data_IF_164868229034
#
_entry.id   IF_164868229034
#
_cell.length_a   1.000
_cell.length_b   1.000
_cell.length_c   1.000
_cell.angle_alpha   90.00
_cell.angle_beta   90.00
_cell.angle_gamma   90.00
#
_symmetry.space_group_name_H-M   'P 1'
#
loop_
_entity.id
_entity.type
_entity.pdbx_description
1 polymer ?
#
# COMPACT_ATOMS: atom_id res chain seq x y z
N UNK A 1 -32.70 25.48 4.90
CA UNK A 1 -31.45 24.85 3.97
C UNK A 1 -30.40 24.92 5.54
N UNK A 2 -29.74 23.77 6.05
CA UNK A 2 -28.53 23.71 7.08
C UNK A 2 -27.63 23.12 6.18
N UNK A 3 -26.43 23.70 6.35
CA UNK A 3 -24.96 23.09 5.73
C UNK A 3 -24.49 23.14 6.58
N UNK A 4 -24.44 21.82 6.31
CA UNK A 4 -23.35 20.68 7.32
C UNK A 4 -22.13 20.61 6.75
N UNK A 5 -21.12 21.42 7.65
CA UNK A 5 -19.93 21.59 7.64
C UNK A 5 -19.22 20.49 7.62
N UNK A 6 -18.95 19.61 6.82
CA UNK A 6 -17.76 17.92 7.44
C UNK A 6 -16.74 18.52 7.41
N UNK A 7 -16.39 19.02 9.34
CA UNK A 7 -15.39 19.04 9.52
C UNK A 7 -14.13 17.78 9.07
N UNK A 8 -13.41 18.19 8.10
CA UNK A 8 -12.51 17.04 7.75
C UNK A 8 -11.42 17.06 9.42
N UNK A 9 -11.59 15.97 10.15
CA UNK A 9 -10.87 15.78 11.75
C UNK A 9 -9.46 15.85 10.98
N UNK A 10 -8.98 16.79 11.92
CA UNK A 10 -7.92 17.25 11.26
C UNK A 10 -6.51 15.38 12.67
N UNK A 11 -7.25 15.18 13.50
CA UNK A 11 -6.77 14.01 14.26
C UNK A 11 -6.05 12.91 13.04
N UNK A 12 -7.08 12.83 12.53
CA UNK A 12 -6.84 11.78 11.46
C UNK A 12 -5.87 11.88 9.88
N UNK A 13 -5.68 13.06 9.52
CA UNK A 13 -4.74 13.73 8.82
C UNK A 13 -2.87 13.36 9.64
N UNK A 14 -3.29 13.60 10.80
CA UNK A 14 -1.93 14.00 11.94
C UNK A 14 -1.55 12.15 11.77
N UNK A 15 -2.60 11.41 12.02
CA UNK A 15 -2.13 10.07 11.84
C UNK A 15 -1.48 9.11 10.92
N UNK A 16 -1.94 9.74 9.83
CA UNK A 16 -1.32 9.69 8.40
C UNK A 16 0.08 9.69 7.85
N UNK A 17 -0.07 11.02 8.58
CA UNK A 17 1.25 11.71 8.30
C UNK A 17 2.75 11.07 9.49
N UNK A 18 2.13 10.57 10.82
CA UNK A 18 2.69 10.36 11.43
C UNK A 18 3.03 8.80 11.08
N UNK A 19 2.18 8.15 10.23
CA UNK A 19 2.35 6.72 9.82
C UNK A 19 3.40 6.93 8.43
N UNK A 20 3.30 8.02 7.76
CA UNK A 20 4.69 8.23 6.43
C UNK A 20 5.73 8.54 7.24
N UNK A 21 5.97 9.25 8.29
CA UNK A 21 7.13 9.64 9.46
C UNK A 21 7.62 8.19 9.56
N UNK A 22 6.40 7.17 10.01
CA UNK A 22 7.31 5.58 10.91
C UNK A 22 7.86 5.02 9.54
N UNK A 23 6.96 5.26 8.19
CA UNK A 23 7.87 4.19 6.97
C UNK A 23 9.05 5.28 6.98
N UNK A 24 9.02 6.29 6.78
CA UNK A 24 10.48 6.89 6.39
C UNK A 24 11.43 6.63 7.56
N UNK A 25 11.27 6.33 8.48
CA UNK A 25 12.26 6.14 9.72
C UNK A 25 12.73 4.58 9.68
N UNK A 26 11.75 3.87 8.77
CA UNK A 26 12.15 2.29 9.27
C UNK A 26 12.77 1.77 7.36
N UNK A 27 12.47 2.45 6.14
CA UNK A 27 12.39 2.28 5.54
C UNK A 27 13.93 2.94 5.00
N UNK A 28 14.82 2.21 4.92
CA UNK A 28 16.08 3.13 3.97
C UNK A 28 15.80 4.03 2.34
N UNK A 29 16.47 5.32 2.83
CA UNK A 29 16.01 5.93 1.33
C UNK A 29 14.59 6.37 0.76
N UNK A 30 13.26 6.31 1.77
CA UNK A 30 12.15 6.36 1.63
C UNK A 30 12.19 8.06 1.78
N UNK A 31 11.20 8.55 0.37
CA UNK A 31 11.51 9.99 0.58
C UNK A 31 9.41 10.23 0.59
N UNK A 32 9.20 11.25 1.61
CA UNK A 32 7.85 11.59 1.52
C UNK A 32 7.43 12.91 0.77
N UNK A 33 6.82 12.49 -0.29
CA UNK A 33 6.08 13.22 -1.22
C UNK A 33 5.23 14.22 -0.64
N UNK A 34 4.46 14.38 -1.99
CA UNK A 34 3.57 15.21 -1.68
C UNK A 34 2.21 14.80 -1.19
N UNK A 35 1.15 15.43 -0.09
CA UNK A 35 0.22 15.12 -0.01
C UNK A 35 -1.13 15.34 -0.61
N UNK A 36 -2.08 14.57 -1.68
CA UNK A 36 -3.04 15.17 -2.60
C UNK A 36 -4.36 14.12 -1.91
N UNK A 37 -5.47 14.83 -2.01
CA UNK A 37 -6.79 13.91 -1.63
C UNK A 37 -6.62 12.78 -0.98
N UNK A 38 -6.03 12.77 0.42
CA UNK A 38 -5.75 11.82 1.15
C UNK A 38 -4.49 10.47 0.87
N UNK A 39 -3.86 11.60 0.15
CA UNK A 39 -3.09 10.18 -0.63
C UNK A 39 -1.27 10.83 -0.20
N UNK A 40 -0.48 10.09 -0.10
CA UNK A 40 0.67 10.52 0.69
C UNK A 40 1.72 10.09 -0.58
N UNK A 41 2.41 10.16 -1.21
CA UNK A 41 3.53 10.11 -2.97
C UNK A 41 4.35 9.76 -1.44
N UNK A 42 4.81 8.35 -1.93
CA UNK A 42 6.52 7.86 -1.62
C UNK A 42 7.53 8.01 -2.79
N UNK A 43 9.06 7.98 -2.39
CA UNK A 43 9.18 8.16 -3.68
C UNK A 43 11.09 6.93 -2.58
N UNK A 44 10.62 6.17 -3.76
CA UNK A 44 12.02 4.89 -3.10
C UNK A 44 12.87 4.36 -4.54
N UNK A 45 13.83 4.33 -4.19
CA UNK A 45 14.93 3.54 -5.26
C UNK A 45 14.14 1.78 -6.19
N UNK A 46 13.76 1.14 -5.01
CA UNK A 46 13.14 -0.25 -5.31
C UNK A 46 11.40 -0.30 -6.53
N UNK A 47 10.83 1.06 -6.21
CA UNK A 47 9.92 1.30 -6.47
C UNK A 47 9.44 2.31 -7.87
N UNK A 48 8.69 2.16 -9.21
CA UNK A 48 8.63 3.25 -10.02
C UNK A 48 7.61 4.15 -9.29
N UNK A 49 6.96 4.19 -8.48
CA UNK A 49 5.61 4.59 -7.73
C UNK A 49 5.54 3.69 -6.65
N UNK A 50 5.09 4.92 -5.54
CA UNK A 50 4.57 4.08 -4.32
C UNK A 50 3.68 5.43 -3.38
N UNK A 51 2.44 4.74 -2.63
CA UNK A 51 1.94 5.75 -1.51
C UNK A 51 1.41 5.23 -0.38
N UNK A 52 0.83 6.22 0.27
CA UNK A 52 0.11 5.73 1.95
C UNK A 52 -1.47 6.12 1.10
N UNK A 53 -2.34 5.53 1.44
CA UNK A 53 -3.97 6.09 1.19
C UNK A 53 -3.94 6.43 2.68
N UNK A 54 -4.41 7.13 2.98
CA UNK A 54 -5.26 7.66 4.27
C UNK A 54 -6.82 7.72 4.48
N UNK A 55 -6.57 6.95 5.68
CA UNK A 55 -8.15 6.35 6.43
C UNK A 55 -9.32 7.23 5.94
N UNK A 56 -10.26 7.66 5.50
CA UNK A 56 -11.32 8.41 5.79
C UNK A 56 -12.16 7.85 6.04
N UNK A 57 -13.84 8.86 6.22
CA UNK A 57 -15.25 8.51 6.33
C UNK A 57 -15.65 7.03 5.60
N UNK A 58 -14.87 7.48 4.24
CA UNK A 58 -15.63 5.73 3.53
C UNK A 58 -14.05 5.69 2.24
N UNK A 59 -12.96 5.38 3.61
CA UNK A 59 -11.36 4.53 2.98
C UNK A 59 -10.86 4.15 4.12
N UNK A 60 -10.97 3.15 3.73
CA UNK A 60 -9.31 1.96 5.04
C UNK A 60 -7.82 2.39 4.25
N UNK A 61 -6.90 2.56 5.67
CA UNK A 61 -5.52 2.48 4.78
C UNK A 61 -5.35 1.76 3.71
N UNK A 62 -4.60 1.85 2.86
CA UNK A 62 -3.85 1.40 1.86
C UNK A 62 -2.74 1.62 1.59
N UNK A 63 -1.66 0.54 1.35
CA UNK A 63 -0.40 0.96 1.02
C UNK A 63 -0.11 0.60 -0.53
N UNK A 64 0.42 1.41 -1.48
CA UNK A 64 0.51 1.41 -2.90
C UNK A 64 2.25 0.78 -3.38
N UNK A 65 2.58 -0.17 -4.29
CA UNK A 65 3.43 0.27 -4.98
C UNK A 65 3.28 -0.71 -6.33
N UNK A 66 4.11 0.53 -7.44
CA UNK A 66 4.49 0.08 -8.37
C UNK A 66 6.23 -0.55 -9.22
N UNK A 67 5.96 -1.51 -9.74
CA UNK A 67 7.31 -1.37 -10.71
C UNK A 67 7.36 -1.79 -12.07
N UNK A 68 8.61 -1.24 -13.09
CA UNK A 68 8.18 -1.60 -14.35
C UNK A 68 8.51 -2.98 -15.12
N UNK A 69 8.92 -3.94 -13.86
CA UNK A 69 9.64 -4.77 -14.22
C UNK A 69 8.18 -6.19 -13.60
N UNK A 70 8.22 -6.71 -15.03
CA UNK A 70 7.13 -7.49 -14.90
C UNK A 70 7.55 -8.77 -14.01
N UNK A 71 8.85 -9.16 -13.23
CA UNK A 71 9.28 -9.99 -12.48
C UNK A 71 9.57 -8.84 -11.66
N UNK A 72 9.06 -8.23 -10.08
CA UNK A 72 9.27 -7.98 -9.03
C UNK A 72 10.68 -7.97 -8.96
N UNK A 73 11.98 -7.37 -8.12
CA UNK A 73 12.90 -7.39 -7.53
C UNK A 73 12.52 -7.83 -6.06
N UNK A 74 13.43 -8.37 -5.22
CA UNK A 74 13.29 -9.15 -3.67
C UNK A 74 13.24 -7.68 -3.04
N UNK A 75 14.02 -5.99 -3.38
CA UNK A 75 14.04 -5.23 -2.61
C UNK A 75 12.58 -4.42 -2.50
N UNK A 76 11.80 -4.76 -4.04
CA UNK A 76 10.51 -4.58 -4.22
C UNK A 76 9.35 -5.14 -3.39
N UNK A 77 9.39 -6.32 -3.01
CA UNK A 77 8.85 -6.84 -2.54
C UNK A 77 8.85 -6.68 -0.83
N UNK A 78 10.24 -6.47 -0.33
CA UNK A 78 10.50 -6.20 1.13
C UNK A 78 10.09 -4.58 1.23
N UNK A 79 9.96 -3.39 0.31
CA UNK A 79 9.92 -2.14 0.16
C UNK A 79 8.15 -2.48 0.76
N UNK A 80 7.54 -3.13 0.03
CA UNK A 80 5.66 -3.18 0.01
C UNK A 80 5.51 -3.96 1.25
N UNK A 81 6.16 -5.51 1.20
CA UNK A 81 5.93 -5.96 2.84
C UNK A 81 6.06 -5.02 4.09
N UNK A 82 7.30 -4.44 3.93
CA UNK A 82 7.86 -3.19 5.22
C UNK A 82 6.77 -2.46 4.98
N UNK A 83 6.21 -1.54 4.41
CA UNK A 83 5.21 -0.53 4.45
C UNK A 83 3.85 -1.48 4.43
N UNK A 84 3.72 -2.16 4.37
CA UNK A 84 2.29 -3.34 5.13
C UNK A 84 2.06 -3.32 6.54
N UNK A 85 3.56 -3.79 6.48
CA UNK A 85 3.85 -4.11 8.40
C UNK A 85 3.63 -3.12 8.99
N UNK A 86 4.15 -2.13 8.74
CA UNK A 86 4.13 -0.82 9.98
C UNK A 86 2.59 -0.35 9.79
N UNK A 87 2.00 0.13 8.24
CA UNK A 87 0.84 0.48 8.36
C UNK A 87 -0.42 -0.34 9.11
N UNK A 88 -0.17 -1.53 9.36
CA UNK A 88 -1.48 -2.79 9.73
C UNK A 88 -0.95 -3.68 10.67
N UNK A 89 0.36 -2.75 11.02
CA UNK A 89 0.90 -3.91 12.55
C UNK A 89 0.70 -5.27 12.42
N UNK A 90 1.82 -5.78 11.43
CA UNK A 90 1.79 -7.33 10.95
C UNK A 90 3.38 -7.99 10.84
N UNK A 91 3.42 -8.99 10.80
CA UNK A 91 4.84 -9.44 10.83
C UNK A 91 5.53 -9.09 9.11
N UNK A 92 6.64 -8.57 9.20
CA UNK A 92 6.85 -8.32 7.80
C UNK A 92 6.81 -9.65 6.76
N UNK A 93 7.58 -10.49 7.20
CA UNK A 93 7.55 -12.14 6.76
C UNK A 93 5.90 -12.52 5.84
N UNK A 94 4.75 -12.05 6.77
CA UNK A 94 3.45 -12.41 6.69
C UNK A 94 3.22 -11.41 4.99
N UNK A 95 3.71 -10.23 5.69
CA UNK A 95 3.45 -8.91 4.22
C UNK A 95 4.13 -9.34 3.21
N UNK A 96 5.19 -9.71 3.03
CA UNK A 96 6.25 -10.35 1.86
C UNK A 96 5.41 -11.63 1.10
N UNK A 97 5.44 -12.28 2.13
CA UNK A 97 4.13 -13.79 1.56
C UNK A 97 2.94 -13.70 0.76
N UNK A 98 2.44 -12.40 1.24
CA UNK A 98 1.29 -12.12 0.59
C UNK A 98 1.40 -11.36 -0.63
N UNK A 99 2.74 -10.75 -0.73
CA UNK A 99 2.96 -9.81 -1.84
C UNK A 99 3.21 -10.60 -2.88
N UNK A 100 4.11 -11.53 -2.57
CA UNK A 100 4.68 -12.84 -3.45
C UNK A 100 3.88 -13.89 -4.35
N UNK A 101 2.62 -14.27 -3.28
CA UNK A 101 1.59 -15.01 -3.55
C UNK A 101 0.22 -14.77 -4.01
N UNK A 102 0.50 -13.14 -4.41
CA UNK A 102 -0.88 -12.45 -5.08
C UNK A 102 -0.12 -12.82 -6.61
N UNK A 103 1.56 -11.81 -6.46
CA UNK A 103 2.30 -12.04 -7.93
C UNK A 103 2.26 -13.44 -8.73
N UNK A 104 2.73 -14.46 -7.74
CA UNK A 104 2.43 -16.00 -8.53
C UNK A 104 1.40 -16.24 -9.26
N UNK A 105 0.11 -16.42 -8.42
CA UNK A 105 -0.97 -16.69 -9.05
C UNK A 105 -1.28 -15.98 -10.30
N UNK A 106 -1.50 -14.97 -10.80
CA UNK A 106 -1.58 -14.41 -11.58
C UNK A 106 -1.00 -14.88 -13.05
N UNK A 107 0.31 -16.14 -13.26
CA UNK A 107 0.66 -16.39 -13.90
C UNK A 107 -0.04 -18.23 -14.24
N UNK A 108 -1.00 -18.21 -13.12
CA UNK A 108 -1.50 -19.71 -13.14
C UNK A 108 -2.89 -19.53 -13.61
N UNK A 109 -3.58 -18.24 -12.98
CA UNK A 109 -5.14 -18.04 -13.42
C UNK A 109 -4.57 -16.99 -14.59
N UNK A 110 -5.70 -17.30 -15.57
CA UNK A 110 -5.57 -16.30 -16.91
C UNK A 110 -6.20 -15.14 -16.35
N UNK A 111 -5.72 -14.18 -16.01
CA UNK A 111 -5.86 -12.78 -15.48
C UNK A 111 -5.03 -11.81 -14.90
N UNK A 112 -4.83 -10.45 -15.46
CA UNK A 112 -3.82 -9.83 -15.27
C UNK A 112 -3.93 -9.21 -13.39
N UNK A 113 -5.23 -8.87 -12.93
CA UNK A 113 -5.89 -8.88 -11.73
C UNK A 113 -5.95 -9.87 -10.89
N UNK A 114 -5.47 -9.74 -9.69
CA UNK A 114 -6.14 -10.91 -8.82
C UNK A 114 -6.55 -9.67 -7.67
N UNK A 115 -7.27 -10.92 -6.73
CA UNK A 115 -7.31 -10.34 -5.55
C UNK A 115 -7.29 -11.23 -4.68
N UNK A 116 -6.61 -11.18 -3.74
CA UNK A 116 -6.28 -12.20 -2.75
C UNK A 116 -6.02 -11.71 -1.17
N UNK A 117 -6.27 -13.03 -0.49
CA UNK A 117 -6.59 -12.55 1.27
C UNK A 117 -5.30 -13.04 1.79
N UNK A 118 -4.53 -12.47 2.31
CA UNK A 118 -3.48 -13.62 3.22
C UNK A 118 -3.05 -13.16 4.82
N UNK A 119 -3.47 -13.96 5.95
CA UNK A 119 -3.95 -13.26 7.06
C UNK A 119 -5.11 -12.60 6.92
N UNK A 120 -4.48 -11.28 7.80
CA UNK A 120 -5.21 -9.86 7.97
C UNK A 120 -5.43 -8.92 7.09
N UNK A 121 -4.73 -9.39 5.27
CA UNK A 121 -4.47 -8.25 4.64
C UNK A 121 -5.26 -9.18 3.28
N UNK A 122 -6.01 -7.77 2.52
CA UNK A 122 -6.37 -8.34 1.26
C UNK A 122 -4.92 -7.18 0.20
N UNK A 123 -4.81 -8.30 -0.52
CA UNK A 123 -3.90 -8.07 -1.42
C UNK A 123 -4.38 -8.03 -2.95
N UNK A 124 -4.36 -6.77 -3.55
CA UNK A 124 -4.92 -6.66 -5.21
C UNK A 124 -3.30 -6.89 -5.64
N UNK A 125 -3.14 -7.16 -6.51
CA UNK A 125 -2.13 -7.37 -7.67
C UNK A 125 -2.21 -6.93 -9.03
N UNK A 126 -1.60 -6.55 -9.68
CA UNK A 126 -1.57 -6.62 -11.42
C UNK A 126 -0.84 -6.79 -11.86
N UNK A 127 -0.35 -7.91 -12.92
CA UNK A 127 1.01 -8.01 -13.68
C UNK A 127 0.71 -7.47 -14.56
N UNK A 128 1.11 -6.68 -15.46
CA UNK A 128 1.03 -6.17 -16.92
C UNK A 128 1.92 -6.64 -17.36
N UNK A 129 2.34 -6.24 -18.88
CA UNK A 129 3.76 -6.16 -19.60
C UNK A 129 4.69 -5.28 -19.63
N UNK A 130 3.77 -4.15 -18.42
CA UNK A 130 4.47 -2.93 -18.09
C UNK A 130 5.01 -3.11 -16.63
N UNK A 131 4.63 -4.22 -16.30
CA UNK A 131 5.06 -4.33 -14.99
C UNK A 131 4.19 -4.67 -13.93
N UNK A 132 3.84 -4.97 -12.33
CA UNK A 132 3.47 -4.92 -11.42
C UNK A 132 3.03 -3.65 -10.33
N UNK A 133 1.84 -4.41 -10.03
CA UNK A 133 0.95 -3.49 -9.08
C UNK A 133 0.65 -3.76 -7.67
N UNK A 134 1.25 -3.62 -7.11
CA UNK A 134 0.57 -4.44 -5.66
C UNK A 134 -0.26 -2.94 -4.72
N UNK A 135 -1.56 -3.32 -4.29
CA UNK A 135 -2.00 -2.62 -3.82
C UNK A 135 -2.35 -3.48 -2.19
N UNK A 136 -2.04 -3.34 -0.49
CA UNK A 136 -2.23 -3.89 0.35
C UNK A 136 -3.16 -3.10 1.40
N UNK A 137 -4.22 -3.86 1.76
CA UNK A 137 -5.35 -2.74 2.47
C UNK A 137 -5.71 -3.80 3.53
N UNK A 138 -6.79 -3.51 4.42
CA UNK A 138 -7.40 -4.08 5.60
C UNK A 138 -8.86 -3.89 5.20
N UNK A 139 -9.70 -5.08 4.75
CA UNK A 139 -11.34 -5.16 4.75
C UNK A 139 -11.90 -3.79 5.81
N UNK A 140 -12.43 -3.29 5.45
CA UNK A 140 -13.32 -2.24 6.52
C UNK A 140 -14.47 -3.16 7.39
N UNK A 141 -13.79 -2.95 8.63
CA UNK A 141 -14.86 -4.00 9.50
C UNK A 141 -16.04 -3.14 8.93
N UNK A 142 -16.81 -4.26 8.76
CA UNK A 142 -18.36 -4.31 8.50
C UNK A 142 -19.12 -3.89 10.07
#
# INVERSE_FOLDING_TARGET
>A
MGLALTAASPARADRCDDLAKDLARQIPDLKIGKTVAGVIYLEHPAVTQASLGCASRNRSNDVFASTDKKKPTDAYYDFIGTAAALVFTIPKPDAVRGAKRCVSRTNIIRGYNLDSRYRKLDVHCTVAKTGVRITMSREKGV
#
